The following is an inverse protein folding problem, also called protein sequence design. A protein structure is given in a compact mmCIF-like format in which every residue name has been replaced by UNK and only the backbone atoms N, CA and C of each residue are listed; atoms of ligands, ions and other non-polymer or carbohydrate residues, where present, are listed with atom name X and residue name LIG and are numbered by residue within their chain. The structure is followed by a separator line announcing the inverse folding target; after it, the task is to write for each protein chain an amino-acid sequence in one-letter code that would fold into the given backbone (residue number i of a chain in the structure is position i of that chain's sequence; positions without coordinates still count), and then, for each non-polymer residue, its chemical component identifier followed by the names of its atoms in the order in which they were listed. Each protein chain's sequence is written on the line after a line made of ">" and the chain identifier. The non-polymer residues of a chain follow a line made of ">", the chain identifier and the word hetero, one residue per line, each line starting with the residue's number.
data_IF_970094128843
#
_entry.id   IF_970094128843
#
_cell.length_a   1.000
_cell.length_b   1.000
_cell.length_c   1.000
_cell.angle_alpha   90.00
_cell.angle_beta   90.00
_cell.angle_gamma   90.00
#
_symmetry.space_group_name_H-M   'P 1'
#
loop_
_entity.id
_entity.type
_entity.pdbx_description
1 polymer ?
#
# COMPACT_ATOMS: atom_id res chain seq x y z
N UNK A 1 -5.12 8.53 2.96
CA UNK A 1 -6.12 9.34 1.51
C UNK A 1 -7.16 8.61 2.10
N UNK A 2 -8.39 8.25 1.44
CA UNK A 2 -9.35 7.02 2.07
C UNK A 2 -10.60 7.30 0.75
N UNK A 3 -10.94 6.07 0.04
CA UNK A 3 -11.61 6.15 -1.12
C UNK A 3 -12.28 4.63 -0.76
N UNK A 4 -13.08 4.10 -2.21
CA UNK A 4 -13.79 2.68 -2.24
C UNK A 4 -12.79 1.45 -1.45
N UNK A 5 -11.46 1.13 -1.89
CA UNK A 5 -10.68 0.39 -1.49
C UNK A 5 -10.82 0.33 -0.34
N UNK A 6 -11.18 1.58 0.55
CA UNK A 6 -10.67 1.69 2.20
C UNK A 6 -9.94 2.86 2.62
N UNK A 7 -8.83 2.58 3.35
CA UNK A 7 -7.56 3.89 3.69
C UNK A 7 -6.24 3.76 3.63
N UNK A 8 -6.05 4.90 3.40
CA UNK A 8 -4.29 4.99 2.79
C UNK A 8 -3.15 5.88 3.58
N UNK A 9 -2.16 5.41 4.77
CA UNK A 9 -1.21 6.08 5.25
C UNK A 9 -0.09 6.02 4.02
N UNK A 10 0.72 7.11 4.17
CA UNK A 10 1.96 7.56 2.90
C UNK A 10 3.06 8.37 3.84
N UNK A 11 4.14 8.04 4.02
CA UNK A 11 5.38 8.48 5.22
C UNK A 11 6.31 7.66 4.52
N UNK A 12 7.10 8.35 4.81
CA UNK A 12 8.59 8.81 4.39
C UNK A 12 9.44 7.94 5.28
N UNK A 13 10.56 7.02 4.49
CA UNK A 13 11.35 6.14 5.31
C UNK A 13 12.87 6.28 4.97
N UNK A 14 13.69 5.47 5.48
CA UNK A 14 14.76 5.65 5.17
C UNK A 14 15.25 4.51 3.72
N UNK A 15 16.21 5.15 3.06
CA UNK A 15 16.94 4.22 1.90
C UNK A 15 17.87 3.47 1.88
N UNK A 16 18.11 2.39 2.01
CA UNK A 16 19.68 1.95 1.30
C UNK A 16 20.29 2.36 0.59
N UNK A 17 21.37 2.99 1.26
CA UNK A 17 22.68 4.37 0.71
C UNK A 17 22.22 4.94 0.76
N UNK A 18 21.74 5.56 1.92
CA UNK A 18 21.45 7.10 2.12
C UNK A 18 20.06 7.68 2.10
N UNK A 19 19.56 8.82 2.58
CA UNK A 19 18.27 9.49 1.87
C UNK A 19 16.86 9.06 2.15
N UNK A 20 16.12 9.58 1.90
CA UNK A 20 14.49 9.13 2.39
C UNK A 20 13.85 8.81 0.57
N UNK A 21 12.73 7.90 1.31
CA UNK A 21 12.01 7.15 0.56
C UNK A 21 10.60 7.24 0.81
N UNK A 22 9.81 6.70 -0.49
CA UNK A 22 8.36 6.87 -0.07
C UNK A 22 7.62 5.28 0.20
N UNK A 23 6.98 5.33 1.86
CA UNK A 23 6.09 4.00 1.89
C UNK A 23 4.82 4.26 2.51
N UNK A 24 3.93 3.19 1.78
CA UNK A 24 2.58 3.30 2.13
C UNK A 24 2.11 2.34 2.54
N UNK A 25 1.42 2.71 3.31
CA UNK A 25 0.22 1.30 4.40
C UNK A 25 -1.54 1.44 3.58
N UNK A 26 -1.93 0.28 2.70
CA UNK A 26 -2.95 0.61 2.05
C UNK A 26 -3.78 -0.47 2.69
N UNK A 27 -5.06 -0.32 2.88
CA UNK A 27 -5.66 -1.26 2.49
C UNK A 27 -6.27 -1.44 1.56
N UNK A 28 -7.11 -2.84 1.65
CA UNK A 28 -7.71 -3.47 0.36
C UNK A 28 -8.77 -4.06 0.66
N UNK A 29 -9.87 -3.35 0.87
CA UNK A 29 -11.35 -3.77 0.67
C UNK A 29 -12.19 -4.44 -0.42
N UNK A 30 -11.74 -4.06 -1.83
CA UNK A 30 -12.24 -3.97 -2.96
C UNK A 30 -11.77 -4.90 -3.66
N UNK A 31 -10.40 -6.10 -3.17
CA UNK A 31 -9.63 -7.27 -4.18
C UNK A 31 -10.98 -7.79 -4.39
N UNK A 32 -11.26 -7.67 -6.10
CA UNK A 32 -11.67 -8.69 -6.70
C UNK A 32 -11.54 -10.57 -6.39
N UNK A 33 -10.24 -10.16 -6.61
CA UNK A 33 -9.62 -12.37 -6.20
C UNK A 33 -9.81 -12.83 -5.08
N UNK A 34 -10.15 -11.86 -4.09
CA UNK A 34 -10.09 -12.38 -2.66
C UNK A 34 -11.15 -11.49 -1.90
N UNK A 35 -12.60 -11.64 -2.45
CA UNK A 35 -13.64 -10.49 -2.01
C UNK A 35 -13.89 -10.62 -0.36
N UNK A 36 -13.61 -11.67 0.02
CA UNK A 36 -13.88 -12.57 1.38
C UNK A 36 -12.68 -11.97 2.93
N UNK A 37 -11.58 -11.59 1.88
CA UNK A 37 -10.35 -11.53 2.76
C UNK A 37 -9.35 -9.79 2.48
N UNK A 38 -10.30 -9.14 3.00
CA UNK A 38 -9.84 -7.65 3.75
C UNK A 38 -8.27 -7.85 3.91
N UNK A 39 -7.55 -6.50 3.87
CA UNK A 39 -6.35 -7.13 4.05
C UNK A 39 -5.38 -5.55 3.98
N UNK A 40 -4.41 -5.17 4.86
CA UNK A 40 -3.51 -4.24 4.34
C UNK A 40 -2.40 -4.77 3.99
N UNK A 41 -2.10 -4.19 2.70
CA UNK A 41 -0.68 -4.12 2.02
C UNK A 41 0.12 -2.80 2.21
N UNK A 42 1.44 -3.30 2.68
CA UNK A 42 2.50 -2.33 3.36
C UNK A 42 3.90 -2.22 2.19
N UNK A 43 4.21 -1.55 2.03
CA UNK A 43 5.54 -1.42 1.33
C UNK A 43 6.09 -0.15 0.69
N UNK A 44 7.17 -0.30 0.13
CA UNK A 44 7.80 0.68 -0.63
C UNK A 44 7.02 1.26 -1.51
N UNK A 45 7.39 2.41 -2.15
CA UNK A 45 6.24 3.01 -3.53
C UNK A 45 7.06 2.94 -4.60
N UNK A 46 6.47 2.64 -5.68
CA UNK A 46 7.34 2.49 -6.87
C UNK A 46 7.14 3.90 -7.08
N UNK A 47 8.68 4.42 -7.42
CA UNK A 47 8.82 5.65 -8.02
C UNK A 47 8.86 5.15 -9.50
N UNK A 48 8.48 6.23 -10.29
CA UNK A 48 9.25 6.48 -11.31
C UNK A 48 10.93 7.23 -12.02
N UNK A 49 11.44 7.31 -12.92
CA UNK A 49 12.98 7.76 -12.90
C UNK A 49 13.02 8.69 -12.38
N UNK A 50 12.06 9.77 -12.46
CA UNK A 50 12.56 11.25 -11.90
C UNK A 50 11.80 11.37 -10.80
N UNK A 51 11.70 10.31 -9.88
CA UNK A 51 11.40 10.38 -8.40
C UNK A 51 9.77 10.25 -8.04
N UNK A 52 8.92 10.57 -8.97
CA UNK A 52 7.86 11.15 -8.37
C UNK A 52 6.92 9.54 -8.44
N UNK A 53 6.19 9.36 -7.20
CA UNK A 53 5.29 8.24 -7.10
C UNK A 53 4.76 7.76 -8.05
N UNK A 54 4.86 6.70 -8.07
CA UNK A 54 3.67 6.10 -9.90
C UNK A 54 2.23 5.48 -8.87
N UNK A 55 1.20 6.15 -9.63
CA UNK A 55 -0.15 6.03 -8.71
C UNK A 55 -0.88 5.04 -9.88
N UNK A 56 -2.02 4.00 -9.12
CA UNK A 56 -2.90 3.56 -9.93
C UNK A 56 -4.09 4.23 -10.21
N UNK A 57 -4.62 3.25 -11.14
CA UNK A 57 -5.75 4.25 -11.69
C UNK A 57 -7.17 4.59 -10.66
N UNK A 58 -6.80 4.36 -9.49
CA UNK A 58 -7.65 4.89 -8.37
C UNK A 58 -6.89 5.89 -7.56
N UNK A 59 -6.12 6.45 -7.90
CA UNK A 59 -5.31 7.61 -6.93
C UNK A 59 -4.35 7.34 -6.14
N UNK A 60 -3.78 5.87 -6.25
CA UNK A 60 -3.11 5.57 -5.05
C UNK A 60 -1.65 5.05 -5.05
N UNK A 61 -0.48 5.48 -4.62
CA UNK A 61 0.90 5.08 -4.81
C UNK A 61 0.74 3.33 -5.08
N UNK A 62 1.17 2.94 -6.23
CA UNK A 62 1.59 1.76 -6.14
C UNK A 62 2.73 0.81 -5.50
N UNK A 63 2.93 -0.25 -4.93
CA UNK A 63 3.87 -0.96 -4.04
C UNK A 63 4.50 -1.29 -4.54
N UNK A 64 5.65 -1.44 -4.38
CA UNK A 64 6.86 -2.29 -4.75
C UNK A 64 6.49 -3.97 -4.82
N UNK A 65 6.69 -4.59 -5.37
CA UNK A 65 6.39 -6.24 -5.30
C UNK A 65 7.53 -6.46 -4.28
N UNK A 66 7.27 -7.60 -2.98
CA UNK A 66 7.66 -7.93 -2.06
C UNK A 66 7.26 -7.14 -0.85
N UNK A 67 5.74 -6.36 -0.88
CA UNK A 67 5.04 -5.63 -0.45
C UNK A 67 4.70 -6.94 1.10
N UNK A 68 4.83 -6.45 2.10
CA UNK A 68 3.87 -6.94 3.10
C UNK A 68 2.40 -7.25 3.31
N UNK A 69 1.83 -7.86 3.51
CA UNK A 69 0.61 -8.45 3.89
C UNK A 69 -0.68 -8.80 4.96
N UNK A 70 -1.09 -8.51 5.21
CA UNK A 70 -1.80 -8.04 6.82
C UNK A 70 -3.31 -8.80 6.61
N UNK A 71 -3.98 -9.69 6.24
CA UNK A 71 -5.45 -10.22 6.33
C UNK A 71 -5.84 -9.87 7.62
N UNK A 72 -7.10 -9.56 7.64
CA UNK A 72 -7.81 -9.18 8.85
C UNK A 72 -9.43 -10.30 8.32
N UNK A 73 -9.68 -10.84 9.69
CA UNK A 73 -11.03 -11.53 10.16
C UNK A 73 -11.90 -9.80 9.78
N UNK A 74 -13.59 -10.59 9.49
CA UNK A 74 -14.93 -9.46 9.63
C UNK A 74 -15.24 -9.78 11.13
N UNK A 75 -13.98 -9.96 12.63
CA UNK A 75 -14.40 -10.29 13.87
C UNK A 75 -12.85 -10.95 14.68
N UNK A 76 -11.91 -9.79 14.59
CA UNK A 76 -11.23 -9.91 15.75
C UNK A 76 -9.63 -10.39 14.61
N UNK A 77 -8.84 -10.21 15.30
CA UNK A 77 -7.20 -10.89 15.58
C UNK A 77 -7.70 -12.24 15.89
N UNK A 78 -7.06 -13.11 15.01
CA UNK A 78 -6.48 -14.58 15.57
C UNK A 78 -5.06 -14.82 15.94
#
# INVERSE_FOLDING_TARGET
>A
SQNSSGREYSYETPKPGGGTGLSSVQEQTMDISHPDKPHWEAGQVKTDDFGNPRMNKYGRPQLRNGKGKAYYGKGGCE
#
